data_IF_231858836235
#
_entry.id   IF_231858836235
#
_cell.length_a   1.000
_cell.length_b   1.000
_cell.length_c   1.000
_cell.angle_alpha   90.00
_cell.angle_beta   90.00
_cell.angle_gamma   90.00
#
_symmetry.space_group_name_H-M   'P 1'
#
loop_
_entity.id
_entity.type
_entity.pdbx_description
1 polymer ?
#
# COMPACT_ATOMS: atom_id res chain seq x y z
N UNK A 1 -32.12 -13.10 -1.16
CA UNK A 1 -31.66 -11.97 -0.74
C UNK A 1 -30.80 -11.48 0.24
N UNK A 2 -31.25 -12.13 1.62
CA UNK A 2 -30.66 -11.82 3.10
C UNK A 2 -29.23 -12.74 2.89
N UNK A 3 -28.87 -13.81 2.55
CA UNK A 3 -27.43 -14.19 2.65
C UNK A 3 -26.37 -13.29 1.78
N UNK A 4 -26.50 -12.55 0.68
CA UNK A 4 -26.13 -11.56 0.16
C UNK A 4 -25.42 -10.60 0.51
N UNK A 5 -26.49 -10.00 1.43
CA UNK A 5 -26.36 -8.53 2.16
C UNK A 5 -25.30 -8.92 2.95
N UNK A 6 -26.00 -10.14 3.95
CA UNK A 6 -24.50 -10.40 5.14
C UNK A 6 -23.42 -10.66 4.54
N UNK A 7 -23.43 -11.18 3.58
CA UNK A 7 -21.77 -11.62 2.86
C UNK A 7 -21.07 -10.11 2.38
N UNK A 8 -21.69 -9.24 1.82
CA UNK A 8 -21.45 -7.83 1.79
C UNK A 8 -21.28 -7.08 2.48
N UNK A 9 -21.75 -6.93 3.46
CA UNK A 9 -21.33 -6.40 5.14
C UNK A 9 -20.17 -7.11 5.77
N UNK A 10 -20.19 -8.25 5.64
CA UNK A 10 -18.91 -8.65 6.18
C UNK A 10 -18.07 -8.57 5.33
N UNK A 11 -17.82 -8.42 4.03
CA UNK A 11 -16.86 -7.92 2.83
C UNK A 11 -16.09 -6.62 2.97
N UNK A 12 -17.07 -5.78 3.54
CA UNK A 12 -17.08 -4.36 3.76
C UNK A 12 -15.97 -3.81 4.97
N UNK A 13 -16.92 -4.84 5.84
CA UNK A 13 -15.90 -4.81 7.03
C UNK A 13 -14.79 -5.10 7.31
N UNK A 14 -14.32 -6.35 6.80
CA UNK A 14 -13.06 -6.99 6.07
C UNK A 14 -12.26 -5.62 5.31
N UNK A 15 -12.45 -5.15 4.87
CA UNK A 15 -12.01 -4.35 3.78
C UNK A 15 -11.50 -3.26 4.48
N UNK A 16 -12.19 -2.56 5.46
CA UNK A 16 -12.35 -1.48 6.40
C UNK A 16 -10.94 -1.84 7.44
N UNK A 17 -11.34 -2.59 8.20
CA UNK A 17 -10.35 -3.40 9.19
C UNK A 17 -8.80 -3.89 8.50
N UNK A 18 -8.66 -4.69 7.52
CA UNK A 18 -7.72 -4.53 6.51
C UNK A 18 -7.18 -3.44 6.11
N UNK A 19 -7.59 -2.54 5.47
CA UNK A 19 -7.35 -1.26 5.00
C UNK A 19 -6.68 -0.32 5.99
N UNK A 20 -7.24 -0.50 7.57
CA UNK A 20 -7.04 0.08 8.89
C UNK A 20 -5.53 -0.14 8.53
N UNK A 21 -5.18 -2.02 9.12
CA UNK A 21 -4.21 -2.49 10.11
C UNK A 21 -3.04 -2.04 8.98
N UNK A 22 -3.27 -2.00 7.38
CA UNK A 22 -2.51 -1.89 6.25
C UNK A 22 -1.85 -0.38 6.59
N UNK A 23 -2.56 0.27 7.12
CA UNK A 23 -2.24 1.77 7.03
C UNK A 23 -1.45 2.25 8.27
N UNK A 24 -1.68 1.21 9.06
CA UNK A 24 -0.78 1.40 10.50
C UNK A 24 0.49 0.80 10.27
N UNK A 25 0.72 -0.47 9.72
CA UNK A 25 1.78 -1.41 8.85
C UNK A 25 2.48 0.29 8.41
N UNK A 26 1.90 0.99 7.62
CA UNK A 26 2.65 1.51 6.31
C UNK A 26 3.56 3.11 7.08
N UNK A 27 2.74 3.51 7.95
CA UNK A 27 3.04 4.61 9.20
C UNK A 27 4.48 4.10 9.39
N UNK A 28 4.32 2.84 10.14
CA UNK A 28 5.28 2.16 11.11
C UNK A 28 6.61 2.05 10.37
N UNK A 29 6.33 1.29 8.71
CA UNK A 29 7.28 1.09 8.09
C UNK A 29 8.03 2.58 7.72
N UNK A 30 7.40 3.80 7.13
CA UNK A 30 8.03 4.97 6.88
C UNK A 30 8.45 5.44 7.88
N UNK A 31 8.42 5.43 9.81
CA UNK A 31 9.01 6.06 11.10
C UNK A 31 10.63 4.85 10.86
N UNK A 32 10.39 3.52 10.83
CA UNK A 32 11.52 2.89 11.09
C UNK A 32 12.34 2.91 9.91
N UNK A 33 12.04 3.35 8.23
CA UNK A 33 12.95 3.57 7.23
C UNK A 33 13.90 4.98 7.07
N UNK A 34 12.87 5.75 7.73
CA UNK A 34 13.52 7.43 8.57
C UNK A 34 14.56 7.13 9.70
N UNK A 35 14.09 6.40 10.58
CA UNK A 35 15.50 6.13 11.59
C UNK A 35 16.57 5.16 10.94
N UNK A 36 16.22 4.30 10.21
CA UNK A 36 17.26 3.61 9.53
C UNK A 36 18.41 4.45 8.73
N UNK A 37 17.52 5.04 8.12
CA UNK A 37 18.28 6.41 7.22
C UNK A 37 19.04 7.07 7.91
N UNK A 38 18.59 7.62 9.39
CA UNK A 38 19.31 9.43 10.50
C UNK A 38 20.66 7.45 10.78
N UNK A 39 20.23 6.53 11.32
CA UNK A 39 21.51 6.07 11.60
C UNK A 39 22.76 5.32 10.64
N UNK A 40 21.98 5.12 9.30
CA UNK A 40 22.87 5.18 7.68
C UNK A 40 23.53 6.25 8.23
N UNK A 41 22.78 7.32 7.68
CA UNK A 41 23.69 8.50 8.26
C UNK A 41 24.79 9.22 8.43
N UNK A 42 24.46 8.75 9.51
CA UNK A 42 25.42 9.09 10.89
C UNK A 42 26.41 8.07 11.24
N UNK A 43 26.53 6.80 10.77
CA UNK A 43 27.19 6.14 10.80
C UNK A 43 28.36 6.04 9.30
N UNK A 44 28.06 6.54 8.18
CA UNK A 44 28.46 6.89 7.29
C UNK A 44 29.80 8.82 7.61
N UNK A 45 28.96 9.53 7.63
CA UNK A 45 29.96 10.42 7.84
C UNK A 45 30.06 11.48 9.28
N UNK A 46 29.34 10.86 10.20
CA UNK A 46 30.03 11.51 11.70
C UNK A 46 31.06 10.60 12.56
N UNK A 47 30.54 9.24 12.53
CA UNK A 47 30.71 8.30 13.62
C UNK A 47 31.85 7.12 13.10
N UNK A 48 33.18 7.28 14.03
CA UNK A 48 34.61 6.86 13.41
C UNK A 48 34.80 5.07 13.85
N UNK A 49 33.26 4.29 14.24
CA UNK A 49 33.51 3.12 14.58
C UNK A 49 33.86 2.13 13.92
N UNK A 50 35.95 1.80 14.10
CA UNK A 50 36.60 0.79 13.26
C UNK A 50 36.28 -0.33 13.47
N UNK A 51 36.05 -1.09 14.04
CA UNK A 51 35.86 -2.66 14.52
C UNK A 51 34.32 -3.37 13.73
N UNK A 52 33.45 -2.95 13.77
CA UNK A 52 31.90 -3.58 13.80
C UNK A 52 30.87 -2.63 12.76
N UNK A 53 32.01 -1.41 12.56
CA UNK A 53 30.77 -0.66 11.57
C UNK A 53 30.24 -1.37 10.23
N UNK A 54 31.00 -2.12 9.29
CA UNK A 54 31.12 -2.90 8.22
C UNK A 54 29.80 -3.94 8.32
N UNK A 55 29.83 -4.66 9.74
CA UNK A 55 29.27 -5.30 9.74
C UNK A 55 27.05 -4.84 10.56
N UNK A 56 27.66 -3.85 11.11
CA UNK A 56 26.03 -2.98 11.83
C UNK A 56 25.43 -1.92 10.26
N UNK A 57 26.24 -1.45 9.30
CA UNK A 57 25.84 -1.35 8.09
C UNK A 57 25.56 -2.49 7.40
N UNK A 58 26.17 -3.53 7.18
CA UNK A 58 25.28 -4.51 6.54
C UNK A 58 24.11 -5.00 6.89
N UNK A 59 23.79 -5.51 8.68
CA UNK A 59 22.73 -5.23 9.19
C UNK A 59 21.55 -4.56 8.58
N UNK A 60 22.14 -2.98 9.07
CA UNK A 60 21.25 -2.16 8.33
C UNK A 60 20.33 -2.03 7.48
N UNK A 61 21.19 -2.07 6.66
CA UNK A 61 20.83 -1.91 4.79
C UNK A 61 20.09 -3.60 4.72
N UNK A 62 20.38 -4.47 5.20
CA UNK A 62 19.09 -5.90 5.08
C UNK A 62 18.27 -5.16 5.69
N UNK A 63 17.67 -4.66 6.73
CA UNK A 63 16.90 -4.50 7.63
C UNK A 63 15.70 -3.69 6.54
N UNK A 64 16.77 -2.42 5.92
CA UNK A 64 15.85 -1.51 5.01
C UNK A 64 15.45 -2.28 3.88
N UNK A 65 16.51 -2.94 3.39
CA UNK A 65 15.91 -3.42 1.95
C UNK A 65 14.54 -4.84 2.35
N UNK A 66 14.52 -5.34 3.20
CA UNK A 66 13.52 -6.15 3.81
C UNK A 66 12.41 -5.51 3.91
N UNK A 67 12.08 -4.11 4.12
CA UNK A 67 11.38 -3.16 4.48
C UNK A 67 10.64 -2.75 3.31
N UNK A 68 11.72 -2.31 2.16
CA UNK A 68 11.29 -1.74 1.69
C UNK A 68 10.81 -2.66 0.22
N UNK A 69 11.40 -4.39 0.28
CA UNK A 69 10.43 -5.51 -0.34
C UNK A 69 9.23 -5.75 0.26
N UNK A 70 8.79 -5.48 1.20
CA UNK A 70 7.61 -5.76 2.25
C UNK A 70 6.79 -4.40 1.60
N UNK A 71 6.80 -3.42 1.65
CA UNK A 71 6.08 -2.20 1.17
C UNK A 71 6.33 -2.17 -0.29
N UNK A 72 7.23 -2.65 -1.23
CA UNK A 72 6.60 -2.85 -2.76
C UNK A 72 5.44 -4.21 -3.01
N UNK A 73 5.60 -5.20 -2.09
CA UNK A 73 5.12 -6.26 -2.75
C UNK A 73 3.55 -6.24 -2.24
N UNK A 74 3.35 -5.56 -1.48
CA UNK A 74 1.93 -4.81 -0.62
C UNK A 74 1.38 -3.72 -1.45
N UNK A 75 1.61 -3.40 -1.95
CA UNK A 75 1.00 -2.05 -2.81
C UNK A 75 1.28 -2.76 -4.27
N UNK A 76 2.05 -3.40 -4.61
CA UNK A 76 2.31 -4.43 -6.20
C UNK A 76 0.94 -5.30 -6.02
N UNK A 77 0.51 -5.99 -4.88
CA UNK A 77 -1.11 -6.73 -4.69
C UNK A 77 -2.00 -6.20 -4.51
N UNK A 78 -2.18 -5.02 -4.02
CA UNK A 78 -3.08 -4.21 -3.99
C UNK A 78 -3.59 -3.85 -5.63
N UNK A 79 -2.08 -2.85 -6.31
CA UNK A 79 -2.76 -2.95 -7.97
C UNK A 79 -2.90 -3.87 -8.70
N UNK A 80 -2.39 -4.48 -8.25
CA UNK A 80 -2.98 -5.95 -9.45
C UNK A 80 -4.64 -6.72 -8.96
N UNK A 81 -4.66 -6.75 -7.59
CA UNK A 81 -6.13 -6.83 -7.46
C UNK A 81 -7.11 -5.87 -7.52
N UNK A 82 -6.89 -4.42 -7.65
CA UNK A 82 -7.62 -3.09 -8.20
C UNK A 82 -7.90 -3.31 -9.69
N UNK A 83 -6.87 -3.96 -10.33
CA UNK A 83 -6.54 -3.99 -11.95
C UNK A 83 -7.74 -5.42 -11.50
N UNK A 84 -7.43 -6.39 -11.59
CA UNK A 84 -8.50 -7.23 -11.97
C UNK A 84 -9.74 -7.26 -12.01
N UNK A 85 -10.26 -6.57 -11.02
CA UNK A 85 -11.65 -6.50 -10.39
C UNK A 85 -11.95 -5.44 -11.19
N UNK A 86 -11.16 -4.00 -12.00
CA UNK A 86 -11.34 -3.56 -12.75
C UNK A 86 -11.96 -4.06 -14.12
N UNK A 87 -10.93 -4.78 -14.36
CA UNK A 87 -11.38 -6.21 -15.84
C UNK A 87 -12.65 -6.99 -15.61
N UNK A 88 -12.84 -7.71 -14.58
CA UNK A 88 -14.11 -8.30 -14.15
C UNK A 88 -15.66 -7.31 -14.13
N UNK A 89 -14.84 -6.24 -13.77
CA UNK A 89 -16.34 -4.91 -13.55
C UNK A 89 -16.69 -5.30 -14.86
N UNK A 90 -15.54 -4.60 -15.99
CA UNK A 90 -15.91 -4.49 -17.22
C UNK A 90 -16.56 -5.98 -18.38
N UNK A 91 -16.24 -6.79 -17.85
CA UNK A 91 -16.79 -8.10 -18.57
C UNK A 91 -17.95 -8.45 -17.65
N UNK A 92 -18.55 -8.10 -16.38
CA UNK A 92 -19.64 -8.13 -15.91
C UNK A 92 -21.13 -7.33 -15.96
N UNK A 93 -20.44 -6.09 -16.84
CA UNK A 93 -20.98 -5.01 -17.59
C UNK A 93 -21.67 -5.54 -18.89
N UNK A 94 -20.45 -6.13 -20.00
CA UNK A 94 -21.04 -6.77 -20.82
C UNK A 94 -22.20 -7.97 -20.95
N UNK A 95 -21.55 -8.56 -19.74
CA UNK A 95 -22.62 -9.87 -20.06
C UNK A 95 -24.50 -8.76 -19.57
N UNK A 96 -23.92 -8.11 -18.65
CA UNK A 96 -25.75 -7.36 -18.30
C UNK A 96 -26.54 -6.60 -19.41
N UNK A 97 -25.88 -6.32 -20.21
CA UNK A 97 -26.10 -5.58 -21.68
C UNK A 97 -26.39 -6.50 -22.53
N UNK A 98 -25.93 -7.47 -22.36
CA UNK A 98 -25.87 -9.29 -23.64
C UNK A 98 -27.36 -9.79 -22.93
N UNK A 99 -27.86 -9.80 -21.45
CA UNK A 99 -28.16 -10.93 -21.04
C UNK A 99 -29.95 -10.59 -20.82
N UNK A 100 -31.16 -11.34 -21.25
CA UNK A 100 -32.07 -10.70 -21.02
C UNK A 100 -33.00 -11.31 -20.09
N UNK A 101 -32.28 -12.63 -19.28
CA UNK A 101 -32.72 -12.97 -18.06
C UNK A 101 -32.85 -12.14 -16.66
N UNK A 102 -34.04 -11.54 -16.29
CA UNK A 102 -33.91 -10.34 -15.56
C UNK A 102 -33.39 -10.89 -13.73
N UNK A 103 -33.41 -12.18 -13.78
CA UNK A 103 -32.73 -12.70 -12.16
C UNK A 103 -31.02 -12.88 -12.22
N UNK A 104 -30.90 -12.98 -13.36
CA UNK A 104 -29.37 -13.13 -13.59
C UNK A 104 -28.69 -11.97 -13.64
N UNK A 105 -29.88 -10.87 -14.38
CA UNK A 105 -28.96 -9.61 -14.54
C UNK A 105 -29.55 -8.74 -13.96
N UNK A 106 -30.53 -8.66 -12.76
CA UNK A 106 -30.34 -8.45 -11.39
C UNK A 106 -29.01 -8.46 -10.19
N UNK A 107 -28.87 -9.55 -10.10
CA UNK A 107 -27.87 -10.70 -8.89
C UNK A 107 -26.38 -10.03 -10.21
N UNK A 108 -26.12 -10.02 -11.43
CA UNK A 108 -24.93 -9.48 -11.87
C UNK A 108 -24.81 -7.20 -11.59
N UNK A 109 -26.33 -7.10 -11.81
CA UNK A 109 -26.19 -5.57 -11.19
C UNK A 109 -25.91 -5.47 -10.37
N UNK A 110 -26.24 -6.15 -9.12
CA UNK A 110 -26.02 -5.88 -7.22
C UNK A 110 -24.39 -6.21 -7.56
N UNK A 111 -23.85 -7.50 -7.87
CA UNK A 111 -22.41 -7.16 -7.90
C UNK A 111 -21.61 -6.27 -8.18
N UNK A 112 -22.28 -5.83 -9.29
CA UNK A 112 -21.33 -4.47 -10.18
C UNK A 112 -21.45 -3.45 -9.42
N UNK A 113 -22.90 -3.22 -8.88
CA UNK A 113 -22.97 -1.84 -7.82
C UNK A 113 -22.23 -2.14 -6.15
N UNK A 114 -21.92 -2.90 -6.47
CA UNK A 114 -20.99 -3.23 -5.22
C UNK A 114 -19.91 -2.98 -5.70
N UNK A 115 -19.09 -3.47 -6.70
CA UNK A 115 -17.71 -3.55 -7.20
C UNK A 115 -17.80 -1.52 -7.43
N UNK A 116 -19.04 -1.00 -7.87
CA UNK A 116 -18.99 0.37 -8.51
C UNK A 116 -18.98 1.31 -7.35
N UNK A 117 -19.51 1.11 -6.15
CA UNK A 117 -19.70 1.96 -5.02
C UNK A 117 -18.49 1.98 -4.22
N UNK A 118 -17.89 0.39 -4.16
CA UNK A 118 -16.49 0.47 -3.66
C UNK A 118 -15.67 -0.33 -4.76
N UNK A 119 -15.10 0.86 -5.83
CA UNK A 119 -13.69 0.46 -6.48
C UNK A 119 -12.83 -0.34 -5.55
N UNK A 120 -12.45 -1.69 -5.92
CA UNK A 120 -11.33 -2.40 -5.21
C UNK A 120 -9.94 -1.99 -5.42
N UNK A 121 -10.23 -0.08 -4.84
CA UNK A 121 -8.90 0.84 -4.14
C UNK A 121 -8.72 0.68 -2.54
N UNK A 122 -7.51 -0.23 -2.37
CA UNK A 122 -7.07 -0.10 -1.18
C UNK A 122 -6.86 1.40 -0.55
N UNK A 123 -7.87 2.07 0.19
CA UNK A 123 -7.78 3.19 1.13
C UNK A 123 -7.16 2.86 2.28
N UNK A 124 -5.71 3.94 2.61
CA UNK A 124 -5.10 3.74 3.90
C UNK A 124 -6.27 5.17 4.43
N UNK A 125 -7.32 4.75 5.63
CA UNK A 125 -8.27 5.39 5.78
C UNK A 125 -8.89 6.59 5.25
N UNK A 126 -9.29 6.13 3.87
CA UNK A 126 -10.04 7.05 3.23
C UNK A 126 -8.81 8.40 2.56
N UNK A 127 -7.18 8.57 3.17
CA UNK A 127 -6.77 9.06 2.59
C UNK A 127 -6.02 9.13 1.63
N UNK A 128 -5.38 7.91 1.36
CA UNK A 128 -4.56 7.65 0.24
C UNK A 128 -4.79 6.26 -0.09
N UNK A 129 -4.57 6.32 -1.79
CA UNK A 129 -4.51 4.99 -2.39
C UNK A 129 -3.51 4.73 -2.75
N UNK A 130 -3.78 2.87 -1.66
CA UNK A 130 -2.43 2.13 -2.17
C UNK A 130 -2.34 1.64 -3.62
N UNK A 131 -1.06 1.38 -4.21
CA UNK A 131 -0.25 0.96 -4.98
C UNK A 131 0.53 2.05 -5.84
N UNK A 132 0.75 2.20 -6.85
CA UNK A 132 1.89 2.24 -7.80
C UNK A 132 2.30 4.00 -7.17
N UNK A 133 1.16 4.72 -7.30
CA UNK A 133 0.83 6.17 -6.77
C UNK A 133 1.28 6.61 -6.03
N UNK A 134 0.96 5.70 -4.45
CA UNK A 134 1.44 5.73 -3.18
C UNK A 134 3.28 5.55 -3.01
N UNK A 135 3.68 4.10 -4.00
CA UNK A 135 4.87 3.96 -3.74
C UNK A 135 5.53 5.20 -4.50
N UNK A 136 5.40 5.87 -5.30
CA UNK A 136 5.91 7.38 -5.81
C UNK A 136 5.94 8.02 -4.91
N UNK A 137 4.88 8.45 -4.51
CA UNK A 137 4.98 9.85 -3.07
C UNK A 137 6.00 9.03 -1.72
N UNK A 138 5.62 7.96 -1.63
CA UNK A 138 6.36 7.44 -0.93
C UNK A 138 8.31 7.60 -0.91
N UNK A 139 8.55 7.13 -1.79
CA UNK A 139 9.85 7.29 -2.18
C UNK A 139 10.18 9.01 -2.16
N UNK A 140 9.21 9.46 -3.02
CA UNK A 140 9.44 10.86 -2.95
C UNK A 140 9.16 11.71 -1.08
N UNK A 141 8.93 11.33 -0.44
CA UNK A 141 8.58 11.47 0.92
C UNK A 141 10.23 11.03 1.88
N UNK A 142 10.74 9.95 1.44
CA UNK A 142 12.01 9.47 2.04
C UNK A 142 13.28 9.90 1.46
N UNK A 143 13.17 10.77 -0.31
CA UNK A 143 14.05 11.43 -0.60
C UNK A 143 14.07 12.48 -0.18
N UNK A 144 13.20 13.55 0.27
CA UNK A 144 12.80 14.40 1.20
C UNK A 144 13.78 14.55 2.33
N UNK A 145 13.19 13.27 3.10
CA UNK A 145 13.82 12.89 4.52
C UNK A 145 15.45 12.59 4.69
N UNK A 146 15.84 12.77 3.13
CA UNK A 146 17.55 12.23 3.08
C UNK A 146 17.94 13.56 2.44
N UNK A 147 17.66 14.85 1.42
CA UNK A 147 17.96 15.84 1.30
C UNK A 147 18.03 16.79 2.75
N UNK A 148 17.02 16.91 3.51
CA UNK A 148 16.94 17.45 4.86
C UNK A 148 17.83 17.07 5.92
N UNK A 149 18.28 15.54 6.21
CA UNK A 149 19.35 15.43 6.57
C UNK A 149 20.94 15.73 6.25
N UNK A 150 21.34 15.83 4.86
CA UNK A 150 22.00 16.13 4.23
C UNK A 150 22.28 17.69 4.57
N UNK A 151 21.54 18.46 3.88
CA UNK A 151 21.20 20.02 4.47
C UNK A 151 21.45 20.07 5.88
N UNK A 152 21.19 19.75 6.81
CA UNK A 152 21.39 19.99 8.49
C UNK A 152 23.00 19.28 8.96
N UNK A 153 23.33 18.53 7.83
CA UNK A 153 24.71 18.43 8.30
C UNK A 153 26.07 19.46 7.26
N UNK A 154 25.63 19.27 6.18
CA UNK A 154 26.36 20.65 5.02
C UNK A 154 26.29 22.06 6.41
N UNK A 155 25.00 22.66 6.63
CA UNK A 155 24.87 23.88 7.50
C UNK A 155 25.69 23.56 8.94
N UNK A 156 26.40 23.02 9.51
CA UNK A 156 27.19 22.38 10.76
C UNK A 156 28.51 22.19 10.64
#
# INVERSE_FOLDING_TARGET
MHLHLELCKISREIDWIFGTQMTFKMGCYFGFMAMNLYELFNVIFINNYTNYRSVFICIQLVWFFHNVLKLIIVNYMCEKVSTKANVTKNFANKILCSTCDIEISENITQLLLQMTQSPLRFYGFGLFQFGFKFLHGFAASVLTVLIILIQAHIDK
#
